data_IF_416676746936
#
_entry.id   IF_416676746936
#
_cell.length_a   1.000
_cell.length_b   1.000
_cell.length_c   1.000
_cell.angle_alpha   90.00
_cell.angle_beta   90.00
_cell.angle_gamma   90.00
#
_symmetry.space_group_name_H-M   'P 1'
#
loop_
_entity.id
_entity.type
_entity.pdbx_description
1 polymer ?
#
# COMPACT_ATOMS: atom_id res chain seq x y z
N UNK A 1 1.64 33.51 -15.27
CA UNK A 1 0.80 32.72 -14.41
C UNK A 1 0.48 31.36 -15.02
N UNK A 2 2.07 30.67 -14.53
CA UNK A 2 1.97 29.05 -14.91
C UNK A 2 2.59 28.44 -13.90
N UNK A 3 1.44 27.98 -13.49
CA UNK A 3 1.34 26.50 -12.29
C UNK A 3 1.67 25.76 -12.88
N UNK A 4 3.06 24.74 -11.86
CA UNK A 4 3.77 23.95 -12.06
C UNK A 4 3.11 22.70 -11.38
N UNK A 5 2.15 21.90 -11.94
CA UNK A 5 1.73 20.97 -11.25
C UNK A 5 2.85 19.82 -11.01
N UNK A 6 3.76 20.27 -9.70
CA UNK A 6 4.65 18.76 -8.93
C UNK A 6 3.87 17.78 -8.63
N UNK A 7 3.88 16.75 -9.35
CA UNK A 7 3.83 15.64 -9.03
C UNK A 7 4.32 14.59 -7.96
N UNK A 8 3.79 15.32 -6.78
CA UNK A 8 4.77 14.92 -5.63
C UNK A 8 4.87 13.47 -5.04
N UNK A 9 5.70 13.20 -5.97
CA UNK A 9 6.39 11.77 -5.68
C UNK A 9 6.62 11.31 -4.37
N UNK A 10 7.32 12.36 -3.08
CA UNK A 10 7.71 12.09 -2.18
C UNK A 10 7.04 12.22 -1.13
N UNK A 11 5.95 12.67 -0.54
CA UNK A 11 5.30 12.58 0.10
C UNK A 11 4.40 11.13 0.05
N UNK A 12 4.12 10.42 -0.98
CA UNK A 12 3.42 9.49 -1.19
C UNK A 12 3.91 8.32 -0.52
N UNK A 13 5.62 8.16 -0.84
CA UNK A 13 6.58 7.41 -0.04
C UNK A 13 6.40 7.49 1.38
N UNK A 14 6.25 8.76 1.68
CA UNK A 14 6.57 9.31 3.32
C UNK A 14 5.52 9.06 4.48
N UNK A 15 4.76 9.30 3.70
CA UNK A 15 2.93 8.66 3.89
C UNK A 15 2.90 7.01 4.19
N UNK A 16 3.33 6.20 3.14
CA UNK A 16 3.63 4.85 3.33
C UNK A 16 4.72 4.38 4.16
N UNK A 17 5.60 5.20 4.26
CA UNK A 17 6.66 4.84 5.57
C UNK A 17 6.13 4.97 7.11
N UNK A 18 5.24 5.72 7.09
CA UNK A 18 4.92 6.28 8.08
C UNK A 18 3.25 5.22 8.76
N UNK A 19 2.76 4.62 7.78
CA UNK A 19 1.39 3.76 7.99
C UNK A 19 2.36 2.64 8.36
N UNK A 20 3.64 1.89 7.57
CA UNK A 20 4.43 0.61 7.62
C UNK A 20 4.93 0.72 9.57
N UNK A 21 5.58 1.84 9.91
CA UNK A 21 5.96 1.72 11.39
C UNK A 21 4.68 1.69 12.52
N UNK A 22 3.48 2.17 11.64
CA UNK A 22 2.75 2.01 12.67
C UNK A 22 1.98 0.50 12.83
N UNK A 23 1.98 -0.27 11.73
CA UNK A 23 1.81 -1.57 11.68
C UNK A 23 2.64 -2.56 12.47
N UNK A 24 4.18 -1.99 12.14
CA UNK A 24 5.42 -2.67 12.58
C UNK A 24 4.51 -2.18 14.51
N UNK A 25 4.57 -0.99 14.96
CA UNK A 25 3.90 -1.10 16.52
C UNK A 25 3.22 -1.75 16.89
N UNK A 26 1.94 -1.97 15.73
CA UNK A 26 0.50 -3.02 16.07
C UNK A 26 0.93 -4.41 15.94
N UNK A 27 1.77 -4.64 15.46
CA UNK A 27 2.76 -6.28 15.57
C UNK A 27 3.52 -6.63 16.52
N UNK A 28 4.12 -5.72 17.25
CA UNK A 28 4.28 -6.06 18.72
C UNK A 28 3.65 -5.59 20.00
N UNK A 29 2.53 -5.17 19.43
CA UNK A 29 1.03 -4.71 20.42
C UNK A 29 0.86 -6.41 20.54
N UNK A 30 0.52 -7.19 19.68
CA UNK A 30 -0.29 -8.23 19.11
C UNK A 30 0.65 -9.15 20.22
N UNK A 31 2.35 -8.86 20.13
CA UNK A 31 3.10 -10.13 20.98
C UNK A 31 2.76 -9.79 22.70
N UNK A 32 2.77 -8.87 22.38
CA UNK A 32 2.96 -8.48 24.30
C UNK A 32 1.15 -9.26 24.21
N UNK A 33 0.17 -8.83 23.50
CA UNK A 33 -0.97 -9.27 24.39
C UNK A 33 -1.15 -10.81 24.11
N UNK A 34 -0.30 -11.27 23.53
CA UNK A 34 0.13 -12.66 23.70
C UNK A 34 0.69 -13.17 25.15
N UNK A 35 1.92 -12.60 25.26
CA UNK A 35 2.76 -12.81 26.52
C UNK A 35 2.03 -13.03 27.98
N UNK A 36 1.08 -11.39 27.81
CA UNK A 36 0.15 -11.20 28.80
C UNK A 36 -1.18 -12.35 29.00
N UNK A 37 -0.82 -13.02 27.94
CA UNK A 37 -2.61 -14.06 27.90
C UNK A 37 -3.76 -13.60 27.99
N UNK A 38 -3.51 -12.14 27.17
CA UNK A 38 -4.66 -11.61 26.08
C UNK A 38 -6.03 -12.90 25.70
N UNK A 39 -7.35 -12.46 25.81
CA UNK A 39 -8.30 -13.66 25.20
C UNK A 39 -8.02 -13.65 23.93
N UNK A 40 -8.13 -14.72 22.98
CA UNK A 40 -7.97 -15.10 21.47
C UNK A 40 -9.14 -14.04 20.66
N UNK A 41 -10.29 -13.15 21.22
CA UNK A 41 -10.79 -12.73 20.65
C UNK A 41 -10.49 -10.81 20.60
N UNK A 42 -9.87 -10.75 21.47
CA UNK A 42 -8.93 -9.67 21.20
C UNK A 42 -8.35 -9.58 20.48
N UNK A 43 -7.03 -10.83 20.35
CA UNK A 43 -6.31 -10.98 19.32
C UNK A 43 -6.28 -11.04 17.96
N UNK A 44 -7.04 -11.43 17.62
CA UNK A 44 -7.66 -11.69 16.53
C UNK A 44 -8.07 -10.36 16.03
N UNK A 45 -8.95 -9.33 17.22
CA UNK A 45 -9.78 -7.91 16.49
C UNK A 45 -8.18 -7.20 16.33
N UNK A 46 -7.03 -7.02 16.61
CA UNK A 46 -6.23 -6.90 15.88
C UNK A 46 -5.51 -7.28 15.14
N UNK A 47 -5.50 -8.31 14.92
CA UNK A 47 -4.79 -9.15 13.82
C UNK A 47 -5.86 -8.55 11.96
N UNK A 48 -6.93 -8.09 12.60
CA UNK A 48 -7.60 -7.98 11.22
C UNK A 48 -7.58 -6.72 11.28
N UNK A 49 -7.03 -5.75 12.40
CA UNK A 49 -7.08 -4.11 11.86
C UNK A 49 -5.81 -3.89 11.10
N UNK A 50 -4.72 -5.27 11.60
CA UNK A 50 -3.30 -5.13 10.61
C UNK A 50 -3.40 -5.33 9.46
N UNK A 51 -4.69 -6.39 9.13
CA UNK A 51 -5.05 -6.81 7.59
C UNK A 51 -5.71 -5.49 6.99
N UNK A 52 -6.21 -4.58 7.62
CA UNK A 52 -7.02 -3.66 6.83
C UNK A 52 -5.97 -2.36 6.83
N UNK A 53 -5.07 -2.20 7.82
CA UNK A 53 -4.19 -1.58 7.40
C UNK A 53 -3.36 -1.94 6.61
N UNK A 54 -2.48 -2.95 6.40
CA UNK A 54 -1.84 -3.70 5.49
C UNK A 54 -2.61 -3.27 3.43
N UNK A 55 -3.47 -3.97 3.71
CA UNK A 55 -4.65 -3.35 2.66
C UNK A 55 -4.77 -1.85 1.75
N UNK A 56 -4.75 -0.94 3.04
CA UNK A 56 -4.67 0.11 2.72
C UNK A 56 -3.29 0.81 1.99
N UNK A 57 -1.80 0.14 2.89
CA UNK A 57 -0.62 0.53 2.35
C UNK A 57 -0.28 0.32 0.78
N UNK A 58 -1.21 -1.28 0.34
CA UNK A 58 -0.65 -1.50 -1.17
C UNK A 58 -1.15 -0.78 -2.00
N UNK A 59 -2.71 -0.33 -1.27
CA UNK A 59 -3.74 0.36 -2.07
C UNK A 59 -2.77 1.74 -2.39
N UNK A 60 -2.12 2.17 -1.49
CA UNK A 60 -1.19 3.28 -1.81
C UNK A 60 -0.19 3.15 -2.51
N UNK A 61 0.63 2.12 -2.46
CA UNK A 61 1.48 1.51 -3.19
C UNK A 61 1.06 1.14 -5.38
N UNK A 62 -0.48 0.35 -5.52
CA UNK A 62 -0.97 0.88 -6.40
C UNK A 62 -0.70 1.55 -7.16
N UNK A 63 -1.72 2.97 -6.53
CA UNK A 63 -1.59 4.05 -6.70
C UNK A 63 -0.60 4.92 -7.49
N UNK A 64 0.45 4.75 -6.72
CA UNK A 64 1.88 5.44 -6.85
C UNK A 64 2.19 4.73 -8.22
N UNK A 65 2.32 3.39 -8.37
CA UNK A 65 2.40 3.21 -9.82
C UNK A 65 1.62 3.37 -10.96
N UNK A 66 0.22 3.49 -10.83
CA UNK A 66 -0.46 3.58 -11.73
C UNK A 66 -0.29 5.18 -12.20
N UNK A 67 0.44 5.97 -11.46
CA UNK A 67 -0.19 7.39 -11.87
C UNK A 67 1.70 7.69 -12.20
N UNK A 68 2.44 6.87 -12.14
CA UNK A 68 4.00 7.28 -12.81
C UNK A 68 3.40 6.26 -14.18
N UNK A 69 2.98 5.18 -14.62
CA UNK A 69 2.39 4.76 -15.61
C UNK A 69 1.52 5.52 -16.61
N UNK A 70 0.66 6.60 -16.33
CA UNK A 70 0.20 8.12 -16.32
C UNK A 70 0.51 8.84 -16.81
N UNK A 71 2.18 9.51 -15.96
CA UNK A 71 2.57 10.37 -15.91
C UNK A 71 3.32 10.09 -17.57
N UNK A 72 4.37 8.71 -17.30
CA UNK A 72 4.99 8.21 -18.54
C UNK A 72 4.39 8.34 -19.66
N UNK A 73 2.94 8.42 -19.65
CA UNK A 73 1.92 8.43 -21.03
C UNK A 73 1.88 9.79 -21.58
N UNK A 74 1.80 10.52 -20.64
CA UNK A 74 1.90 12.41 -21.29
C UNK A 74 2.95 12.70 -22.05
N UNK A 75 3.78 11.81 -22.53
CA UNK A 75 4.70 11.97 -23.37
C UNK A 75 4.51 11.85 -24.96
N UNK A 76 4.87 12.01 -25.76
CA UNK A 76 4.18 12.02 -27.07
C UNK A 76 3.97 10.41 -27.72
N UNK A 77 4.30 9.39 -26.95
CA UNK A 77 3.92 7.98 -27.25
C UNK A 77 3.19 7.35 -26.33
N UNK A 78 2.16 7.74 -25.73
CA UNK A 78 1.54 7.13 -24.76
C UNK A 78 2.46 6.34 -23.58
N UNK A 79 1.71 5.58 -22.69
CA UNK A 79 2.45 4.69 -21.87
C UNK A 79 3.34 3.67 -22.85
N UNK A 80 4.40 2.93 -22.15
CA UNK A 80 5.35 1.98 -22.72
C UNK A 80 4.12 0.69 -22.72
N UNK A 81 4.18 0.08 -23.57
CA UNK A 81 3.52 -1.46 -23.31
C UNK A 81 4.53 -2.51 -22.12
N UNK A 82 5.47 -2.33 -21.67
CA UNK A 82 5.91 -2.99 -20.54
C UNK A 82 5.76 -1.94 -19.65
N UNK A 83 5.76 -0.94 -19.44
CA UNK A 83 5.24 -0.13 -18.00
C UNK A 83 3.68 -0.29 -17.70
N UNK A 84 3.02 -0.73 -18.71
CA UNK A 84 1.06 -1.37 -18.29
C UNK A 84 1.57 -2.74 -18.33
N UNK A 85 2.27 -3.49 -18.99
CA UNK A 85 2.65 -4.94 -18.69
C UNK A 85 2.83 -5.04 -16.72
N UNK A 86 3.90 -4.29 -16.49
CA UNK A 86 4.65 -4.58 -14.46
C UNK A 86 2.94 -3.76 -13.55
N UNK A 87 2.87 -3.12 -14.75
CA UNK A 87 1.33 -2.52 -13.47
C UNK A 87 0.38 -3.78 -13.17
N UNK A 88 -0.17 -4.31 -14.06
CA UNK A 88 -0.65 -5.61 -14.47
C UNK A 88 -0.16 -6.82 -13.90
N UNK A 89 1.32 -6.86 -13.47
CA UNK A 89 1.44 -8.34 -12.37
C UNK A 89 1.60 -7.81 -11.25
N UNK A 90 2.06 -6.42 -10.80
CA UNK A 90 1.63 -6.07 -9.45
C UNK A 90 0.71 -6.08 -9.21
N UNK A 91 -0.69 -6.25 -9.95
CA UNK A 91 -2.09 -5.62 -9.61
C UNK A 91 -2.72 -7.55 -9.29
N UNK A 92 -2.12 -7.94 -10.33
CA UNK A 92 -2.42 -9.47 -10.44
C UNK A 92 -1.55 -10.47 -8.77
N UNK A 93 -0.37 -10.05 -8.90
CA UNK A 93 0.26 -10.24 -7.21
C UNK A 93 -0.42 -9.70 -6.12
N UNK A 94 -1.11 -8.57 -6.19
CA UNK A 94 -1.94 -8.15 -4.85
C UNK A 94 -3.33 -8.70 -5.24
N UNK A 95 -4.03 -8.74 -5.79
CA UNK A 95 -4.87 -9.75 -6.26
C UNK A 95 -5.32 -11.13 -5.82
N UNK A 96 -4.13 -11.54 -6.28
CA UNK A 96 -4.09 -12.82 -5.74
C UNK A 96 -4.28 -13.55 -4.09
N UNK A 97 -2.91 -12.52 -3.39
CA UNK A 97 -3.04 -12.63 -1.86
C UNK A 97 -4.52 -11.92 -1.52
N UNK A 98 -5.73 -11.57 -1.71
CA UNK A 98 -6.56 -10.73 -1.64
C UNK A 98 -7.50 -11.61 -1.61
N UNK A 99 -7.68 -12.95 -0.98
CA UNK A 99 -8.82 -13.50 -1.00
C UNK A 99 -9.92 -13.75 0.32
N UNK A 100 -11.14 -13.63 0.05
CA UNK A 100 -12.05 -13.27 0.73
C UNK A 100 -12.38 -12.20 1.12
N UNK A 101 -13.16 -11.34 0.50
CA UNK A 101 -14.59 -11.05 0.93
C UNK A 101 -15.61 -11.84 0.41
#
# INVERSE_FOLDING_TARGET
MEGQGEVNSVPERAEIMRRLRRLEGQVRGIQKMLAEGRECKDVITQLLAIRGAVDEVGLLLLRDELNRCLVDAGGANGPASDQVQQLRDILHLWMRSGGSR
#
